data_IF_952013569676
#
_entry.id   IF_952013569676
#
_cell.length_a   1.000
_cell.length_b   1.000
_cell.length_c   1.000
_cell.angle_alpha   90.00
_cell.angle_beta   90.00
_cell.angle_gamma   90.00
#
_symmetry.space_group_name_H-M   'P 1'
#
loop_
_entity.id
_entity.type
_entity.pdbx_description
1 polymer ?
#
# COMPACT_ATOMS: atom_id res chain seq x y z
N UNK A 1 41.77 -58.02 -19.14
CA UNK A 1 41.82 -56.48 -18.71
C UNK A 1 40.51 -55.96 -18.71
N UNK A 2 39.96 -55.55 -17.88
CA UNK A 2 38.32 -55.04 -17.78
C UNK A 2 38.77 -53.70 -17.50
N UNK A 3 38.47 -52.56 -18.06
CA UNK A 3 38.23 -51.69 -18.37
C UNK A 3 37.09 -51.21 -17.43
N UNK A 4 36.29 -50.82 -16.41
CA UNK A 4 35.13 -50.28 -15.49
C UNK A 4 35.25 -48.33 -15.91
N UNK A 5 34.65 -48.20 -16.61
CA UNK A 5 34.07 -47.02 -17.02
C UNK A 5 33.25 -46.65 -15.68
N UNK A 6 33.89 -46.16 -15.23
CA UNK A 6 32.27 -44.96 -14.16
C UNK A 6 32.08 -44.09 -14.35
N UNK A 7 30.67 -44.28 -14.45
CA UNK A 7 29.54 -43.08 -14.93
C UNK A 7 29.32 -41.90 -13.86
N UNK A 8 30.34 -40.57 -13.80
CA UNK A 8 29.92 -39.78 -12.88
C UNK A 8 28.37 -39.05 -13.26
N UNK A 9 27.74 -39.48 -12.73
CA UNK A 9 26.52 -38.51 -12.99
C UNK A 9 26.90 -37.45 -11.80
N UNK A 10 26.84 -36.17 -12.69
CA UNK A 10 26.37 -35.23 -12.44
C UNK A 10 24.96 -34.39 -11.56
N UNK A 11 25.15 -34.80 -10.51
CA UNK A 11 23.27 -33.85 -10.60
C UNK A 11 23.23 -32.56 -10.43
N UNK A 12 22.99 -31.69 -11.18
CA UNK A 12 23.15 -30.60 -11.26
C UNK A 12 21.65 -29.69 -10.09
N UNK A 13 21.82 -29.66 -9.43
CA UNK A 13 20.52 -29.22 -8.33
C UNK A 13 20.60 -27.61 -8.98
N UNK A 14 19.48 -27.86 -9.21
CA UNK A 14 19.01 -26.42 -9.95
C UNK A 14 18.45 -25.73 -9.14
N UNK A 15 18.82 -25.19 -8.29
CA UNK A 15 18.29 -23.92 -7.15
C UNK A 15 17.28 -23.00 -7.70
N UNK A 16 16.16 -23.05 -8.12
CA UNK A 16 14.92 -22.63 -8.45
C UNK A 16 14.74 -21.21 -7.27
N UNK A 17 15.66 -20.20 -6.98
CA UNK A 17 15.28 -18.73 -6.41
C UNK A 17 14.47 -18.17 -7.39
N UNK A 18 12.61 -18.64 -6.77
CA UNK A 18 11.75 -17.89 -6.47
C UNK A 18 11.67 -16.68 -6.35
N UNK A 19 12.06 -15.23 -7.02
CA UNK A 19 12.20 -14.30 -6.64
C UNK A 19 10.52 -14.07 -6.63
N UNK A 20 9.95 -14.33 -5.12
CA UNK A 20 8.56 -13.37 -5.15
C UNK A 20 9.13 -11.71 -5.52
N UNK A 21 8.56 -11.72 -6.61
CA UNK A 21 8.71 -9.96 -7.46
C UNK A 21 8.10 -9.06 -6.85
N UNK A 22 8.32 -8.60 -5.77
CA UNK A 22 7.13 -6.92 -5.35
C UNK A 22 6.84 -6.69 -6.48
N UNK A 23 5.38 -6.72 -7.23
CA UNK A 23 4.72 -6.28 -8.13
C UNK A 23 4.65 -4.59 -7.83
N UNK A 24 5.70 -4.15 -8.53
CA UNK A 24 5.72 -2.74 -8.54
C UNK A 24 4.34 -2.10 -9.28
N UNK A 25 3.51 -1.52 -8.88
CA UNK A 25 2.24 -0.46 -9.07
C UNK A 25 2.76 1.14 -9.08
N UNK A 26 2.25 1.38 -10.22
CA UNK A 26 1.99 3.08 -10.66
C UNK A 26 1.12 3.71 -9.82
N UNK A 27 1.91 4.68 -8.89
CA UNK A 27 0.93 5.73 -8.82
C UNK A 27 -0.95 5.86 -9.54
N UNK A 28 -0.19 5.99 -10.90
CA UNK A 28 -1.69 6.34 -11.98
C UNK A 28 -2.49 5.57 -11.49
N UNK A 29 -2.20 3.95 -11.12
CA UNK A 29 -3.29 2.83 -10.83
C UNK A 29 -4.18 2.90 -9.46
N UNK A 30 -3.66 4.53 -8.81
CA UNK A 30 -4.10 4.13 -7.50
C UNK A 30 -5.67 5.56 -8.05
N UNK A 31 -5.97 6.04 -9.00
CA UNK A 31 -7.30 6.94 -9.57
C UNK A 31 -8.56 5.96 -8.95
N UNK A 32 -9.30 6.62 -8.22
CA UNK A 32 -10.40 6.07 -8.10
C UNK A 32 -10.77 5.68 -6.00
N UNK A 33 -12.22 5.44 -5.88
CA UNK A 33 -12.13 4.95 -4.64
C UNK A 33 -11.89 3.70 -3.94
N UNK A 34 -11.28 3.69 -2.87
CA UNK A 34 -10.47 2.83 -1.98
C UNK A 34 -11.15 2.39 -0.61
N UNK A 35 -11.72 1.65 -0.49
CA UNK A 35 -11.77 1.94 1.34
C UNK A 35 -10.34 0.91 1.77
N UNK A 36 -10.80 1.14 3.30
CA UNK A 36 -9.69 1.10 4.22
C UNK A 36 -9.54 -0.28 4.61
N UNK A 37 -8.48 -1.14 4.41
CA UNK A 37 -8.69 -2.79 5.07
C UNK A 37 -8.13 -2.45 6.23
N UNK A 38 -6.60 -2.09 6.56
CA UNK A 38 -6.38 -1.69 8.07
C UNK A 38 -4.87 -0.82 7.49
N UNK A 39 -4.55 0.04 9.02
CA UNK A 39 -3.68 0.85 9.38
C UNK A 39 -2.28 0.18 9.63
N UNK A 40 -1.30 0.45 9.58
CA UNK A 40 0.10 -0.15 9.80
C UNK A 40 -0.28 -2.04 9.97
N UNK A 41 -0.55 -2.62 9.27
CA UNK A 41 -1.09 -4.25 9.93
C UNK A 41 -2.13 -4.35 10.53
N UNK A 42 -2.87 -3.29 11.16
CA UNK A 42 -3.98 -3.34 12.42
C UNK A 42 -4.85 -3.02 12.00
N UNK A 43 -6.21 -3.70 11.76
CA UNK A 43 -7.76 -3.61 11.61
C UNK A 43 -8.46 -2.71 12.51
N UNK A 44 -8.68 -1.71 12.69
CA UNK A 44 -9.40 -0.72 13.21
C UNK A 44 -11.12 -0.88 12.79
N UNK A 45 -11.75 -0.93 14.18
CA UNK A 45 -13.07 -0.51 14.06
C UNK A 45 -13.55 0.59 13.93
N UNK A 46 -14.32 0.57 12.85
CA UNK A 46 -15.44 1.91 12.86
C UNK A 46 -16.58 2.05 12.44
N UNK A 47 -17.44 2.43 13.07
CA UNK A 47 -19.01 2.79 12.58
C UNK A 47 -19.14 2.92 11.29
N UNK A 48 -18.35 3.43 10.80
CA UNK A 48 -18.65 3.61 8.51
C UNK A 48 -16.73 3.67 8.84
N UNK A 49 -17.32 2.52 7.85
CA UNK A 49 -16.01 2.06 7.18
C UNK A 49 -15.01 3.53 5.90
N UNK A 50 -13.99 3.67 6.73
CA UNK A 50 -13.05 5.06 5.76
C UNK A 50 -12.91 4.25 4.29
N UNK A 51 -12.90 5.68 3.66
CA UNK A 51 -12.13 5.19 2.56
C UNK A 51 -11.39 6.62 1.86
N UNK A 52 -10.59 6.43 0.96
CA UNK A 52 -10.11 7.16 0.33
C UNK A 52 -10.22 7.20 -1.48
N UNK A 53 -10.48 8.51 -1.68
CA UNK A 53 -10.37 8.39 -3.36
C UNK A 53 -9.38 9.23 -3.34
N UNK A 54 -8.46 8.74 -4.60
CA UNK A 54 -7.33 9.47 -5.62
C UNK A 54 -7.75 10.15 -6.56
N UNK A 55 -7.55 11.76 -6.37
CA UNK A 55 -7.13 12.16 -7.79
C UNK A 55 -6.01 12.30 -8.57
N UNK A 56 -5.38 11.55 -8.86
CA UNK A 56 -3.96 11.69 -9.17
C UNK A 56 -3.38 13.42 -10.49
N UNK A 57 -4.54 13.54 -11.19
CA UNK A 57 -4.58 14.45 -12.14
C UNK A 57 -4.08 15.74 -11.71
N UNK A 58 -5.19 15.90 -10.29
CA UNK A 58 -5.23 16.85 -8.99
C UNK A 58 -3.96 16.73 -8.27
N UNK A 59 -3.53 15.72 -8.23
CA UNK A 59 -2.69 15.62 -6.58
C UNK A 59 -3.32 15.64 -5.96
N UNK A 60 -4.66 15.03 -5.61
CA UNK A 60 -5.82 15.11 -4.16
C UNK A 60 -5.92 13.81 -3.79
N UNK A 61 -5.88 13.80 -2.65
CA UNK A 61 -7.16 12.75 -2.09
C UNK A 61 -7.73 13.23 -1.29
N UNK A 62 -9.28 12.93 -1.07
CA UNK A 62 -10.35 12.76 -0.08
C UNK A 62 -10.71 11.75 0.23
N UNK A 63 -11.20 12.08 1.14
CA UNK A 63 -12.48 11.07 1.35
C UNK A 63 -12.92 10.65 3.02
N UNK A 64 -13.41 9.57 3.60
CA UNK A 64 -13.79 9.95 5.18
C UNK A 64 -12.77 9.18 6.17
N UNK A 65 -12.16 9.53 6.95
CA UNK A 65 -11.23 8.44 8.19
C UNK A 65 -11.88 8.42 9.08
N UNK A 66 -13.51 8.00 9.11
CA UNK A 66 -14.37 7.39 9.86
C UNK A 66 -15.72 7.96 9.73
N UNK A 67 -16.22 8.78 10.65
CA UNK A 67 -17.00 10.07 10.90
C UNK A 67 -16.49 11.17 9.96
N UNK A 68 -15.08 11.69 10.63
CA UNK A 68 -14.41 12.71 9.92
C UNK A 68 -14.34 12.62 7.96
N UNK A 69 -14.92 13.93 7.35
CA UNK A 69 -14.34 14.48 5.81
C UNK A 69 -12.76 14.88 6.10
N UNK A 70 -11.80 14.09 5.43
CA UNK A 70 -10.28 14.62 5.11
C UNK A 70 -10.34 15.28 3.64
N UNK A 71 -9.40 15.47 3.54
CA UNK A 71 -8.65 15.97 2.15
C UNK A 71 -7.07 16.27 2.36
N UNK A 72 -5.81 15.57 1.41
CA UNK A 72 -4.55 16.34 1.45
C UNK A 72 -4.36 16.13 0.04
N UNK A 73 -3.02 16.95 -0.20
CA UNK A 73 -2.43 17.20 -1.29
C UNK A 73 -1.35 15.73 -1.20
N UNK A 74 -1.52 15.60 -2.12
CA UNK A 74 -0.22 14.45 -2.80
C UNK A 74 0.64 14.98 -3.75
N UNK A 75 1.87 14.27 -3.86
CA UNK A 75 3.49 14.76 -4.82
C UNK A 75 3.67 13.15 -5.09
N UNK A 76 4.26 13.20 -6.38
CA UNK A 76 4.51 12.10 -6.78
C UNK A 76 6.26 12.13 -7.56
N UNK A 77 6.73 11.45 -7.83
CA UNK A 77 8.07 11.88 -8.64
C UNK A 77 7.95 10.46 -9.97
N UNK A 78 8.05 11.65 -11.19
CA UNK A 78 8.23 11.37 -12.18
C UNK A 78 9.06 10.16 -12.45
N UNK A 79 10.47 10.07 -11.79
CA UNK A 79 11.28 9.20 -12.23
C UNK A 79 11.20 8.21 -11.48
N UNK A 80 9.99 8.13 -10.30
CA UNK A 80 9.86 6.91 -9.73
C UNK A 80 8.43 6.68 -9.85
N UNK A 81 7.65 5.99 -10.97
CA UNK A 81 6.02 5.72 -11.06
C UNK A 81 5.65 5.33 -9.30
N UNK A 82 6.30 4.91 -8.53
CA UNK A 82 5.71 4.18 -7.02
C UNK A 82 6.10 5.03 -6.54
N UNK A 83 6.31 6.28 -5.97
CA UNK A 83 6.75 7.05 -4.98
C UNK A 83 5.67 7.87 -5.41
N UNK A 84 4.88 7.97 -3.95
CA UNK A 84 4.23 9.11 -3.36
C UNK A 84 4.02 9.40 -2.06
N UNK A 85 3.77 10.84 -1.62
CA UNK A 85 3.98 11.29 -0.25
C UNK A 85 2.99 12.12 -0.55
N UNK A 86 2.19 12.52 0.80
CA UNK A 86 1.07 13.22 1.36
C UNK A 86 1.39 14.31 2.23
N UNK A 87 1.09 15.87 2.06
CA UNK A 87 0.48 16.54 3.11
C UNK A 87 -0.08 15.79 3.94
N UNK A 88 -0.10 16.68 5.44
CA UNK A 88 -0.38 16.38 6.24
C UNK A 88 -2.39 16.59 5.85
N UNK A 89 -3.47 15.72 6.65
CA UNK A 89 -4.53 16.01 5.96
C UNK A 89 -5.20 16.99 7.01
N UNK A 90 -5.99 17.46 6.01
CA UNK A 90 -6.95 18.61 6.53
C UNK A 90 -8.20 17.96 6.81
N UNK A 91 -8.79 17.54 7.89
CA UNK A 91 -10.27 16.94 8.55
C UNK A 91 -11.18 17.80 9.31
N UNK A 92 -12.16 17.92 9.01
CA UNK A 92 -13.60 18.18 10.03
C UNK A 92 -13.08 17.85 11.51
N UNK A 93 -13.67 18.35 12.42
CA UNK A 93 -13.70 18.50 13.75
C UNK A 93 -14.70 17.92 14.56
N UNK A 94 -15.91 16.77 14.03
CA UNK A 94 -16.92 16.39 14.63
C UNK A 94 -16.76 15.64 15.81
N UNK A 95 -17.35 15.56 16.66
CA UNK A 95 -16.86 14.95 17.75
C UNK A 95 -17.64 13.28 17.68
N UNK A 96 -17.42 12.17 17.40
CA UNK A 96 -17.53 10.78 17.19
C UNK A 96 -16.81 9.62 17.67
N UNK A 97 -17.62 8.67 18.10
CA UNK A 97 -16.84 7.86 18.71
C UNK A 97 -15.87 6.94 18.38
N UNK A 98 -15.50 7.12 17.39
CA UNK A 98 -13.97 6.16 16.33
C UNK A 98 -13.13 7.40 16.39
N UNK A 99 -13.03 8.66 17.11
CA UNK A 99 -11.94 9.75 16.98
C UNK A 99 -10.34 9.35 17.40
N UNK A 100 -10.00 7.84 18.31
CA UNK A 100 -8.76 7.62 18.68
C UNK A 100 -8.42 6.96 17.27
N UNK A 101 -9.31 6.18 16.24
CA UNK A 101 -8.82 5.15 15.56
C UNK A 101 -8.91 5.90 13.91
N UNK A 102 -9.84 7.06 13.83
CA UNK A 102 -9.33 8.33 12.95
C UNK A 102 -8.11 9.24 13.10
N UNK A 103 -7.99 9.07 13.97
CA UNK A 103 -6.59 10.03 14.39
C UNK A 103 -5.34 8.85 14.08
N UNK A 104 -5.36 7.63 14.46
CA UNK A 104 -4.36 6.99 13.77
C UNK A 104 -4.81 6.55 12.35
N UNK A 105 -5.37 6.68 11.49
CA UNK A 105 -5.61 6.79 10.27
C UNK A 105 -4.90 7.98 9.62
N UNK A 106 -5.50 9.51 9.99
CA UNK A 106 -4.65 10.80 9.51
C UNK A 106 -3.34 11.27 10.37
N UNK A 107 -2.90 10.64 10.79
CA UNK A 107 -1.99 10.59 11.21
C UNK A 107 -0.53 9.54 10.46
N UNK A 108 -1.12 8.75 9.91
CA UNK A 108 -0.32 7.85 9.21
C UNK A 108 -0.23 7.63 7.95
N UNK A 109 -0.83 9.02 7.20
CA UNK A 109 -0.39 9.54 6.20
C UNK A 109 1.32 10.27 5.99
N UNK A 110 1.60 10.77 6.81
CA UNK A 110 3.14 11.19 6.73
C UNK A 110 3.92 10.59 6.33
N UNK A 111 3.75 8.74 7.01
CA UNK A 111 4.71 7.92 7.17
C UNK A 111 4.76 7.31 5.50
N UNK A 112 3.68 7.60 4.81
CA UNK A 112 3.82 6.89 3.28
C UNK A 112 4.88 7.40 2.42
N UNK A 113 5.32 6.62 1.51
CA UNK A 113 6.41 7.12 1.08
C UNK A 113 6.15 5.93 -0.95
N UNK A 114 5.79 4.90 -0.50
CA UNK A 114 5.21 4.51 -2.05
C UNK A 114 3.81 3.71 -1.81
N UNK A 115 4.02 3.31 -2.80
CA UNK A 115 2.13 2.33 -3.65
C UNK A 115 3.57 0.99 -3.98
N UNK A 116 2.65 0.01 -3.55
CA UNK A 116 2.84 -1.07 -3.80
C UNK A 116 1.57 -2.26 -4.28
N UNK A 117 1.69 -3.43 -5.28
CA UNK A 117 0.57 -3.96 -5.45
C UNK A 117 0.28 -4.72 -4.46
N UNK A 118 -0.66 -5.68 -3.51
CA UNK A 118 -0.89 -6.57 -3.04
C UNK A 118 -1.00 -7.89 -3.82
N UNK A 119 -0.84 -9.18 -2.48
CA UNK A 119 -0.88 -10.41 -3.49
C UNK A 119 -2.15 -10.46 -3.72
N UNK A 120 -3.14 -10.12 -3.44
CA UNK A 120 -4.63 -9.69 -3.54
C UNK A 120 -4.89 -9.12 -5.02
N UNK A 121 -5.64 -9.18 -5.73
CA UNK A 121 -6.19 -9.20 -6.46
C UNK A 121 -7.40 -7.78 -6.03
N UNK A 122 -7.23 -6.55 -6.98
CA UNK A 122 -7.85 -5.39 -6.60
C UNK A 122 -7.76 -4.80 -4.83
N UNK A 123 -6.52 -4.95 -4.33
CA UNK A 123 -6.05 -4.41 -3.35
C UNK A 123 -4.52 -3.42 -3.15
N UNK A 124 -4.45 -3.22 -2.63
CA UNK A 124 -2.96 -2.51 -3.33
C UNK A 124 -2.61 -2.37 -1.66
N UNK A 125 -1.23 -1.58 -1.25
CA UNK A 125 -0.40 -1.06 -0.18
C UNK A 125 0.02 -0.27 -0.25
N UNK A 126 0.17 1.04 0.00
CA UNK A 126 1.02 2.26 0.39
C UNK A 126 2.14 1.99 1.82
N UNK A 127 3.21 1.98 1.46
CA UNK A 127 4.40 2.19 2.71
C UNK A 127 4.99 3.13 2.88
N UNK A 128 5.70 2.79 3.62
CA UNK A 128 6.90 3.47 4.21
C UNK A 128 8.31 3.67 3.80
N UNK A 129 9.11 4.37 3.76
CA UNK A 129 10.34 4.23 3.50
C UNK A 129 11.43 3.00 3.40
N UNK A 130 11.09 2.40 4.48
CA UNK A 130 11.33 0.80 4.28
C UNK A 130 10.61 -0.34 3.76
N UNK A 131 9.56 -0.03 3.12
CA UNK A 131 8.66 -1.00 2.72
C UNK A 131 7.76 -1.35 3.74
N UNK A 132 7.66 -0.95 5.05
CA UNK A 132 6.42 -1.28 5.80
C UNK A 132 5.20 -0.93 5.29
N UNK A 133 4.19 -1.63 5.88
CA UNK A 133 2.93 -1.23 5.35
C UNK A 133 2.18 -0.26 6.48
N UNK A 134 1.76 0.71 5.78
CA UNK A 134 1.36 1.72 6.27
C UNK A 134 -0.47 2.01 6.14
N UNK A 135 -0.78 1.73 4.77
CA UNK A 135 -2.31 1.59 4.61
C UNK A 135 -2.52 0.24 3.93
N UNK A 136 -3.71 -0.31 3.92
CA UNK A 136 -3.86 -1.42 2.83
C UNK A 136 -5.23 -1.21 2.52
N UNK A 137 -5.35 -1.05 1.09
CA UNK A 137 -6.91 -0.75 0.72
C UNK A 137 -7.17 -1.53 -0.40
N UNK A 138 -8.45 -1.45 -0.20
CA UNK A 138 -9.50 -2.55 -1.68
C UNK A 138 -10.01 -1.42 -2.37
N UNK A 139 -9.85 -1.62 -3.89
CA UNK A 139 -10.71 -1.21 -4.57
C UNK A 139 -12.53 -1.59 -4.93
N UNK A 140 -12.74 -0.21 -4.14
CA UNK A 140 -14.75 -0.24 -4.63
C UNK A 140 -15.10 -0.80 -5.95
#
# INVERSE_FOLDING_TARGET
MKKIFGSIAIFVLVCMTSCAGSKTMEVSQLTGKWSLVSVKGETLSFANTPFFEFNIAEKSVYGKSGCNNFNSSLTFDASNSSAISFMMPRSTMMACGDMENEGKVLRSFEAVKAVQASSKEGEVVLVDEGGKEVFRLVKD
#
